data_IF_022158777304
#
_entry.id   IF_022158777304
#
_cell.length_a   1.000
_cell.length_b   1.000
_cell.length_c   1.000
_cell.angle_alpha   90.00
_cell.angle_beta   90.00
_cell.angle_gamma   90.00
#
_symmetry.space_group_name_H-M   'P 1'
#
loop_
_entity.id
_entity.type
_entity.pdbx_description
1 polymer ?
#
# COMPACT_ATOMS: atom_id res chain seq x y z
N UNK A 1 -53.39 -1.93 -16.75
CA UNK A 1 -52.17 -2.06 -18.05
C UNK A 1 -51.16 -1.66 -17.07
N UNK A 2 -49.75 -2.12 -17.50
CA UNK A 2 -48.67 -2.53 -16.93
C UNK A 2 -47.59 -1.29 -17.29
N UNK A 3 -46.70 -1.19 -16.47
CA UNK A 3 -45.76 -0.44 -16.35
C UNK A 3 -45.15 1.12 -16.34
N UNK A 4 -44.90 0.85 -15.18
CA UNK A 4 -43.24 1.80 -15.67
C UNK A 4 -42.30 1.22 -14.36
N UNK A 5 -41.53 0.41 -14.16
CA UNK A 5 -40.49 0.07 -13.60
C UNK A 5 -39.45 0.64 -13.88
N UNK A 6 -39.08 1.99 -13.63
CA UNK A 6 -37.90 2.50 -14.03
C UNK A 6 -36.72 1.83 -12.98
N UNK A 7 -36.04 1.08 -13.06
CA UNK A 7 -35.17 0.62 -11.99
C UNK A 7 -33.70 1.42 -12.24
N UNK A 8 -33.87 2.19 -11.16
CA UNK A 8 -32.72 3.22 -10.67
C UNK A 8 -31.42 2.68 -11.23
N UNK A 9 -30.73 2.75 -12.42
CA UNK A 9 -29.32 2.34 -12.80
C UNK A 9 -28.29 2.97 -11.86
N UNK A 10 -27.72 2.23 -11.24
CA UNK A 10 -26.87 2.05 -10.40
C UNK A 10 -25.79 3.19 -10.14
N UNK A 11 -26.09 4.18 -9.68
CA UNK A 11 -25.15 5.68 -9.90
C UNK A 11 -24.05 5.05 -9.42
N UNK A 12 -22.65 5.03 -10.30
CA UNK A 12 -21.72 4.71 -10.71
C UNK A 12 -21.22 6.30 -10.55
N UNK A 13 -20.74 6.89 -9.63
CA UNK A 13 -20.98 8.29 -9.46
C UNK A 13 -19.40 9.00 -10.66
N UNK A 14 -19.77 10.04 -11.65
CA UNK A 14 -19.33 10.43 -12.70
C UNK A 14 -17.87 11.02 -12.19
N UNK A 15 -16.87 10.56 -12.29
CA UNK A 15 -15.62 10.64 -11.84
C UNK A 15 -14.43 10.15 -11.62
N UNK A 16 -14.46 8.45 -11.33
CA UNK A 16 -14.02 7.30 -10.55
C UNK A 16 -13.95 6.77 -12.34
N UNK A 17 -12.61 5.83 -12.89
CA UNK A 17 -12.51 5.26 -13.67
C UNK A 17 -12.14 3.91 -13.32
N UNK A 18 -12.49 3.02 -14.17
CA UNK A 18 -12.84 1.59 -13.73
C UNK A 18 -11.64 0.84 -14.29
N UNK A 19 -11.25 0.21 -13.03
CA UNK A 19 -10.06 -0.90 -13.41
C UNK A 19 -10.49 -2.19 -13.52
N UNK A 20 -10.00 -3.14 -14.16
CA UNK A 20 -10.02 -4.42 -14.63
C UNK A 20 -8.85 -5.48 -13.89
N UNK A 21 -9.68 -6.18 -12.91
CA UNK A 21 -8.58 -7.48 -12.07
C UNK A 21 -8.49 -8.46 -12.83
N UNK A 22 -7.87 -9.00 -13.69
CA UNK A 22 -8.13 -10.47 -14.05
C UNK A 22 -7.21 -11.58 -12.86
N UNK A 23 -6.96 -10.94 -11.64
CA UNK A 23 -7.20 -12.28 -11.02
C UNK A 23 -7.21 -11.40 -9.18
N UNK A 24 -7.79 -11.72 -7.98
CA UNK A 24 -7.73 -11.58 -6.60
C UNK A 24 -7.34 -12.62 -6.19
N UNK A 25 -7.01 -12.16 -4.77
CA UNK A 25 -7.14 -11.02 -3.90
C UNK A 25 -5.45 -10.15 -4.76
N UNK A 26 -5.87 -8.74 -4.97
CA UNK A 26 -4.38 -8.25 -5.74
C UNK A 26 -3.93 -7.10 -4.20
N UNK A 27 -2.28 -6.37 -4.24
CA UNK A 27 -1.83 -6.34 -3.14
C UNK A 27 -2.07 -4.54 -3.62
N UNK A 28 -2.40 -3.49 -2.80
CA UNK A 28 -2.63 -2.18 -3.06
C UNK A 28 -1.39 -1.20 -3.49
N UNK A 29 -0.20 -2.09 -3.80
CA UNK A 29 1.07 -0.78 -4.03
C UNK A 29 1.19 -1.25 -5.58
N UNK A 30 0.89 -2.56 -6.14
CA UNK A 30 0.43 -3.04 -6.83
C UNK A 30 -0.72 -2.69 -7.75
N UNK A 31 -1.56 -2.09 -7.53
CA UNK A 31 -2.80 -1.80 -8.33
C UNK A 31 -2.22 -0.54 -8.79
N UNK A 32 -1.89 0.68 -7.86
CA UNK A 32 -1.38 2.20 -7.61
C UNK A 32 -0.10 1.61 -9.12
N UNK A 33 1.13 1.04 -8.97
CA UNK A 33 1.67 0.49 -10.39
C UNK A 33 1.25 0.17 -11.76
N UNK A 34 0.28 -0.27 -11.66
CA UNK A 34 -0.65 -1.21 -13.09
C UNK A 34 -1.55 0.03 -13.23
N UNK A 35 -1.97 1.10 -12.50
CA UNK A 35 -2.86 2.14 -12.74
C UNK A 35 -1.64 3.52 -13.31
N UNK A 36 -0.40 2.85 -13.43
CA UNK A 36 0.59 4.32 -13.53
C UNK A 36 0.76 5.09 -12.62
N UNK A 37 -0.24 5.49 -11.10
CA UNK A 37 -0.28 6.45 -10.63
C UNK A 37 0.92 7.10 -9.64
N UNK A 38 2.09 5.97 -9.72
CA UNK A 38 3.00 5.71 -9.72
C UNK A 38 4.26 5.68 -10.52
N UNK A 39 5.81 6.30 -10.14
CA UNK A 39 6.49 6.08 -11.29
C UNK A 39 7.14 4.71 -11.17
N UNK A 40 7.26 4.36 -9.79
CA UNK A 40 8.22 3.35 -9.09
C UNK A 40 7.08 2.29 -8.16
N UNK A 41 7.79 1.36 -8.20
CA UNK A 41 6.85 0.20 -6.96
C UNK A 41 7.35 0.67 -5.75
N UNK A 42 8.88 1.28 -5.68
CA UNK A 42 9.16 1.63 -4.31
C UNK A 42 8.61 3.17 -3.57
N UNK A 43 7.91 4.02 -4.93
CA UNK A 43 7.18 5.35 -4.94
C UNK A 43 6.00 4.80 -4.27
N UNK A 44 5.15 4.08 -4.89
CA UNK A 44 3.95 3.29 -4.63
C UNK A 44 3.71 2.71 -2.96
N UNK A 45 4.93 2.62 -2.46
CA UNK A 45 5.20 1.34 -0.93
C UNK A 45 5.62 3.23 -0.66
N UNK A 46 5.87 3.93 -0.46
CA UNK A 46 6.22 5.22 0.17
C UNK A 46 4.70 5.58 -0.10
N UNK A 47 4.14 6.46 -0.89
CA UNK A 47 2.75 6.83 -0.77
C UNK A 47 2.03 6.54 -0.05
N UNK A 48 1.48 4.82 0.24
CA UNK A 48 0.60 4.34 1.05
C UNK A 48 1.14 4.22 2.38
N UNK A 49 2.89 4.08 2.97
CA UNK A 49 3.20 4.45 3.75
C UNK A 49 2.88 5.62 4.71
N UNK A 50 2.77 6.58 3.63
CA UNK A 50 2.44 8.19 4.11
C UNK A 50 0.92 8.62 4.72
N UNK A 51 0.30 7.68 4.19
CA UNK A 51 -1.13 7.71 4.17
C UNK A 51 -2.06 8.31 2.94
N UNK A 52 -1.32 8.59 2.08
CA UNK A 52 -1.67 9.15 0.86
C UNK A 52 -2.88 8.95 0.12
N UNK A 53 -2.85 7.86 -0.05
CA UNK A 53 -3.75 6.04 -0.61
C UNK A 53 -5.11 6.48 0.23
N UNK A 54 -6.37 6.73 -0.08
CA UNK A 54 -7.82 6.48 0.38
C UNK A 54 -7.83 5.48 -0.07
N UNK A 55 -8.68 3.98 0.84
CA UNK A 55 -9.18 2.64 0.12
C UNK A 55 -10.89 2.95 0.99
N UNK A 56 -11.83 2.98 0.21
CA UNK A 56 -13.10 2.88 0.86
C UNK A 56 -13.55 4.23 1.66
N UNK A 57 -12.88 5.37 1.59
CA UNK A 57 -12.95 6.61 2.37
C UNK A 57 -12.17 6.68 3.33
N UNK A 58 -11.16 5.78 3.63
CA UNK A 58 -10.06 5.74 4.75
C UNK A 58 -8.83 5.50 3.99
N UNK A 59 -7.79 6.28 5.10
CA UNK A 59 -6.28 6.86 4.47
C UNK A 59 -5.75 5.41 4.47
N UNK A 60 -5.25 4.52 4.22
CA UNK A 60 -4.28 2.79 4.24
C UNK A 60 -3.27 3.39 4.56
N UNK A 61 -2.84 2.79 5.65
CA UNK A 61 -1.20 2.38 5.71
C UNK A 61 -0.67 1.15 5.30
N UNK A 62 -1.24 0.17 5.27
CA UNK A 62 -0.76 -1.11 4.50
C UNK A 62 -0.26 -1.23 3.84
N UNK A 63 0.76 -1.14 2.81
CA UNK A 63 1.25 -1.59 1.65
C UNK A 63 1.00 -2.44 1.13
N UNK A 64 0.78 -3.57 1.71
CA UNK A 64 0.48 -4.69 1.31
C UNK A 64 -1.27 -5.19 1.49
N UNK A 65 -1.98 -4.44 1.96
CA UNK A 65 -3.97 -4.68 1.88
C UNK A 65 -3.96 -5.25 0.67
N UNK A 66 -5.07 -6.14 1.39
CA UNK A 66 -5.27 -7.27 -0.13
C UNK A 66 -6.63 -6.29 -0.43
N UNK A 67 -6.43 -6.13 -2.13
CA UNK A 67 -7.88 -5.48 -2.16
C UNK A 67 -8.60 -6.16 -3.40
N UNK A 68 -9.47 -6.31 -2.76
CA UNK A 68 -11.03 -7.06 -4.06
C UNK A 68 -11.42 -6.17 -4.75
N UNK A 69 -12.24 -7.08 -6.00
CA UNK A 69 -13.27 -6.19 -6.96
C UNK A 69 -14.58 -5.29 -5.89
N UNK A 70 -14.86 -4.59 -6.35
CA UNK A 70 -15.82 -3.48 -5.35
C UNK A 70 -14.80 -2.43 -4.76
N UNK A 71 -13.66 -2.53 -4.46
CA UNK A 71 -13.27 -1.16 -3.77
C UNK A 71 -12.56 -0.27 -4.46
N UNK A 72 -12.80 1.05 -3.66
CA UNK A 72 -12.22 1.95 -4.30
C UNK A 72 -11.08 2.64 -4.29
N UNK A 73 -10.33 3.02 -4.55
CA UNK A 73 -8.86 3.63 -3.89
C UNK A 73 -9.00 5.00 -4.73
N UNK A 74 -8.40 6.00 -3.75
CA UNK A 74 -8.43 7.25 -4.17
C UNK A 74 -6.73 7.79 -4.05
N UNK A 75 -6.36 8.75 -4.74
CA UNK A 75 -4.40 8.93 -4.55
C UNK A 75 -4.29 10.26 -5.54
N UNK A 76 -4.60 11.28 -4.71
CA UNK A 76 -4.37 12.54 -5.11
C UNK A 76 -5.86 12.96 -5.97
N UNK A 77 -5.75 13.29 -6.83
CA UNK A 77 -7.32 13.58 -7.80
C UNK A 77 -7.67 12.60 -8.45
N UNK A 78 -6.61 11.29 -8.72
CA UNK A 78 -7.17 10.21 -9.58
C UNK A 78 -8.33 9.54 -8.43
N UNK A 79 -9.40 8.69 -8.53
CA UNK A 79 -9.57 7.95 -8.20
C UNK A 79 -10.49 6.63 -8.70
N UNK A 80 -10.11 5.44 -8.73
CA UNK A 80 -10.62 3.92 -9.60
C UNK A 80 -11.23 3.09 -8.75
N UNK A 81 -11.93 2.48 -9.19
CA UNK A 81 -13.11 1.28 -8.34
C UNK A 81 -12.74 -0.15 -9.76
N UNK A 82 -11.97 -1.03 -8.71
CA UNK A 82 -12.02 -1.98 -9.37
C UNK A 82 -12.95 -2.76 -9.64
N UNK A 83 -13.06 -3.72 -10.80
CA UNK A 83 -13.88 -4.67 -11.17
C UNK A 83 -13.24 -6.17 -11.71
N UNK A 84 -13.95 -6.90 -11.52
CA UNK A 84 -13.23 -8.45 -11.88
C UNK A 84 -13.48 -8.53 -13.33
N UNK A 85 -12.51 -8.59 -14.08
CA UNK A 85 -13.13 -9.11 -15.92
C UNK A 85 -13.44 -10.66 -15.42
N UNK A 86 -14.46 -10.91 -16.13
CA UNK A 86 -15.09 -12.44 -16.21
C UNK A 86 -13.99 -13.14 -17.16
N UNK A 87 -13.25 -12.77 -17.39
CA UNK A 87 -12.23 -14.00 -18.56
C UNK A 87 -11.66 -14.58 -17.70
N UNK A 88 -11.29 -14.54 -16.12
CA UNK A 88 -10.68 -15.42 -15.56
C UNK A 88 -11.12 -16.43 -15.47
N UNK A 89 -12.58 -16.75 -15.65
CA UNK A 89 -13.69 -17.98 -14.61
C UNK A 89 -13.20 -19.50 -14.99
N UNK A 90 -12.06 -20.23 -16.15
CA UNK A 90 -11.76 -21.26 -16.24
C UNK A 90 -10.85 -21.37 -16.04
N UNK A 91 -10.01 -21.51 -14.86
CA UNK A 91 -9.10 -22.73 -14.16
C UNK A 91 -9.63 -23.38 -12.88
N UNK A 92 -10.29 -23.97 -12.83
CA UNK A 92 -9.74 -25.04 -11.06
C UNK A 92 -8.94 -25.51 -10.84
N UNK A 93 -7.85 -25.84 -9.75
CA UNK A 93 -6.94 -25.95 -9.60
C UNK A 93 -5.52 -25.11 -9.68
N UNK A 94 -5.45 -24.45 -8.63
CA UNK A 94 -4.08 -24.29 -7.80
C UNK A 94 -3.72 -24.39 -6.51
N UNK A 95 -3.54 -25.59 -5.73
CA UNK A 95 -3.12 -25.62 -4.35
C UNK A 95 -1.84 -25.60 -4.38
N UNK A 96 -1.59 -24.28 -3.04
CA UNK A 96 -0.59 -24.84 -2.16
C UNK A 96 -0.29 -23.35 -1.47
N UNK A 97 -0.67 -22.99 -0.65
CA UNK A 97 -0.45 -23.32 0.87
C UNK A 97 1.02 -23.00 1.43
N UNK A 98 0.91 -22.47 2.25
CA UNK A 98 2.86 -22.02 3.50
C UNK A 98 3.39 -21.62 2.62
N UNK A 99 3.82 -19.99 3.45
CA UNK A 99 4.09 -19.61 4.90
C UNK A 99 4.35 -18.42 5.17
N UNK A 100 3.47 -18.27 6.48
CA UNK A 100 4.21 -17.66 7.14
C UNK A 100 5.58 -17.42 7.59
N UNK A 101 6.28 -16.56 7.83
CA UNK A 101 6.92 -15.75 9.13
C UNK A 101 7.32 -14.89 9.87
N UNK A 102 7.10 -13.63 10.57
CA UNK A 102 7.71 -12.30 10.79
C UNK A 102 8.79 -12.89 11.39
N UNK A 103 9.96 -11.78 11.43
CA UNK A 103 9.52 -11.13 12.62
C UNK A 103 9.86 -9.50 13.05
N UNK A 104 9.93 -8.39 13.28
CA UNK A 104 10.53 -7.60 14.64
C UNK A 104 10.94 -6.33 13.68
N UNK A 105 10.05 -4.99 13.00
CA UNK A 105 10.61 -3.92 13.24
C UNK A 105 10.35 -2.68 14.43
N UNK A 106 10.75 -2.99 15.60
CA UNK A 106 10.27 -1.58 16.73
C UNK A 106 11.32 -0.73 16.09
N UNK A 107 9.96 0.31 15.72
CA UNK A 107 9.81 1.85 15.77
C UNK A 107 10.26 2.48 16.75
N UNK A 108 11.49 3.32 17.15
CA UNK A 108 11.31 4.56 18.01
C UNK A 108 10.84 5.96 17.18
N UNK A 109 10.51 6.92 17.99
CA UNK A 109 9.87 7.81 17.21
C UNK A 109 11.63 8.93 16.94
N UNK A 110 11.04 9.66 16.12
CA UNK A 110 12.68 10.55 15.56
C UNK A 110 12.48 11.95 16.87
N UNK A 111 13.06 12.47 17.59
CA UNK A 111 13.85 13.26 18.12
C UNK A 111 14.59 13.60 19.24
N UNK A 112 15.88 14.02 18.72
CA UNK A 112 15.94 15.39 19.79
C UNK A 112 17.84 15.29 19.56
N UNK A 113 18.62 16.26 19.04
CA UNK A 113 19.56 16.87 19.20
C UNK A 113 20.71 16.55 20.25
N UNK A 114 21.64 15.79 19.94
CA UNK A 114 22.67 16.30 21.06
C UNK A 114 24.03 16.53 20.55
N UNK A 115 24.67 17.85 20.93
CA UNK A 115 25.88 18.46 21.24
C UNK A 115 26.84 17.65 21.76
N UNK A 116 28.20 17.30 20.71
CA UNK A 116 28.90 16.64 20.83
C UNK A 116 30.06 17.77 21.16
N UNK A 117 30.50 18.09 22.25
CA UNK A 117 31.57 18.45 22.58
C UNK A 117 32.17 17.60 24.39
N UNK A 118 32.76 17.29 23.89
CA UNK A 118 33.24 16.27 25.24
C UNK A 118 34.96 15.81 24.29
N UNK A 119 35.92 15.90 25.14
CA UNK A 119 37.30 16.14 25.02
C UNK A 119 37.48 14.83 25.40
N UNK A 120 38.22 14.37 24.88
CA UNK A 120 39.08 12.83 24.85
C UNK A 120 40.56 13.51 25.15
N UNK A 121 41.35 12.95 26.57
CA UNK A 121 42.55 12.16 26.22
C UNK A 121 43.03 11.81 27.47
N UNK A 122 42.86 10.65 27.80
CA UNK A 122 43.79 10.27 29.08
C UNK A 122 44.93 9.28 27.73
N UNK A 123 45.90 9.46 28.55
CA UNK A 123 47.00 9.00 27.62
C UNK A 123 47.48 8.02 28.95
N UNK A 124 47.14 6.67 28.84
CA UNK A 124 48.16 5.68 29.79
C UNK A 124 49.39 5.68 30.04
N UNK A 125 49.92 4.87 30.98
CA UNK A 125 50.43 4.53 31.67
C UNK A 125 51.73 4.16 30.78
N UNK A 126 53.10 4.35 30.37
CA UNK A 126 54.10 3.23 30.51
C UNK A 126 56.09 4.34 31.33
N UNK A 127 56.00 3.34 32.16
CA UNK A 127 57.38 3.77 33.23
C UNK A 127 58.56 2.78 32.03
N UNK A 128 59.32 3.29 31.60
CA UNK A 128 60.56 3.01 31.54
C UNK A 128 61.88 3.94 31.37
N UNK A 129 62.46 3.56 32.01
CA UNK A 129 64.34 4.27 31.89
C UNK A 129 64.89 5.87 31.94
N UNK A 130 65.85 5.84 32.94
CA UNK A 130 67.11 5.51 33.27
C UNK A 130 67.21 5.69 34.43
#
# INVERSE_FOLDING_TARGET
MTTQADNEDTETPAGFRVVELSREPIALYKILKFESMVGSGGEAKAAVASGQVLVNGESEIQKRKKIVSGDTIEFGEEKIVLKLSEAASISPLAIEAKTETKPKAEFKPPAKKTSSDRKPISVRSRGNKK
#
